data_IF_413750660926
#
_entry.id   IF_413750660926
#
_cell.length_a   1.000
_cell.length_b   1.000
_cell.length_c   1.000
_cell.angle_alpha   90.00
_cell.angle_beta   90.00
_cell.angle_gamma   90.00
#
_symmetry.space_group_name_H-M   'P 1'
#
loop_
_entity.id
_entity.type
_entity.pdbx_description
1 polymer ?
#
# COMPACT_ATOMS: atom_id res chain seq x y z
N UNK A 1 -10.05 -28.67 20.59
CA UNK A 1 -9.47 -27.05 20.72
C UNK A 1 -9.66 -27.05 19.14
N UNK A 2 -10.55 -25.32 18.59
CA UNK A 2 -11.10 -25.58 17.37
C UNK A 2 -9.63 -24.64 16.99
N UNK A 3 -8.69 -25.16 16.19
CA UNK A 3 -7.43 -24.74 15.42
C UNK A 3 -8.77 -23.02 14.33
N UNK A 4 -8.80 -22.82 14.60
CA UNK A 4 -8.98 -21.09 13.70
C UNK A 4 -8.38 -21.83 12.45
N UNK A 5 -8.67 -22.24 11.24
CA UNK A 5 -7.69 -22.19 10.02
C UNK A 5 -7.36 -21.05 9.89
N UNK A 6 -6.36 -20.49 9.33
CA UNK A 6 -5.95 -19.59 8.79
C UNK A 6 -6.60 -19.72 7.36
N UNK A 7 -6.67 -18.61 6.35
CA UNK A 7 -6.52 -18.50 4.94
C UNK A 7 -5.60 -19.55 4.34
N UNK A 8 -5.65 -20.06 3.33
CA UNK A 8 -4.59 -20.64 2.47
C UNK A 8 -3.70 -19.60 2.49
N UNK A 9 -3.79 -18.68 1.82
CA UNK A 9 -2.91 -17.18 1.91
C UNK A 9 -2.17 -17.32 3.33
N UNK A 10 -2.07 -17.37 4.28
CA UNK A 10 -1.90 -17.37 5.08
C UNK A 10 -0.93 -18.31 6.12
N UNK A 11 -1.00 -19.89 5.18
CA UNK A 11 -0.58 -20.78 5.65
C UNK A 11 0.90 -21.14 6.24
N UNK A 12 1.72 -19.71 5.44
CA UNK A 12 3.39 -19.16 5.81
C UNK A 12 3.07 -19.31 7.44
N UNK A 13 2.42 -18.81 8.24
CA UNK A 13 1.96 -17.80 9.54
C UNK A 13 1.57 -18.96 10.34
N UNK A 14 0.78 -19.86 9.87
CA UNK A 14 0.33 -20.93 10.78
C UNK A 14 1.60 -21.96 10.93
N UNK A 15 2.14 -22.27 9.91
CA UNK A 15 3.50 -23.08 10.30
C UNK A 15 4.67 -22.50 10.95
N UNK A 16 4.83 -21.33 10.54
CA UNK A 16 5.74 -19.98 11.35
C UNK A 16 5.52 -20.45 12.90
N UNK A 17 4.40 -19.98 13.52
CA UNK A 17 3.70 -19.83 14.94
C UNK A 17 3.82 -21.48 15.48
N UNK A 18 3.60 -22.59 14.66
CA UNK A 18 3.63 -23.87 15.23
C UNK A 18 5.27 -24.46 15.55
N UNK A 19 6.17 -23.83 15.01
CA UNK A 19 7.30 -24.01 14.62
C UNK A 19 8.17 -23.17 16.19
N UNK A 20 7.06 -22.19 16.93
CA UNK A 20 7.22 -21.13 18.01
C UNK A 20 8.15 -19.94 17.27
N UNK A 21 7.92 -19.64 15.92
CA UNK A 21 8.71 -18.50 15.69
C UNK A 21 7.70 -17.48 15.69
N UNK A 22 7.19 -16.30 16.63
CA UNK A 22 6.38 -15.41 16.16
C UNK A 22 6.35 -14.55 14.65
N UNK A 23 5.55 -14.20 14.37
CA UNK A 23 5.24 -13.54 12.63
C UNK A 23 4.04 -12.73 12.64
N UNK A 24 4.79 -11.65 11.94
CA UNK A 24 3.36 -10.77 11.51
C UNK A 24 3.30 -10.42 9.90
N UNK A 25 1.68 -10.88 9.43
CA UNK A 25 1.37 -10.19 8.08
C UNK A 25 1.61 -9.04 7.92
N UNK A 26 2.59 -8.40 6.52
CA UNK A 26 2.64 -6.93 6.64
C UNK A 26 2.49 -6.69 5.11
N UNK A 27 2.79 -5.27 4.33
CA UNK A 27 2.14 -4.71 3.29
C UNK A 27 1.01 -4.65 3.23
N UNK A 28 0.24 -5.16 1.94
CA UNK A 28 -0.58 -5.20 1.12
C UNK A 28 -1.59 -6.11 1.75
N UNK A 29 -1.47 -6.75 2.55
CA UNK A 29 -2.20 -8.08 3.14
C UNK A 29 -2.64 -7.03 4.27
N UNK A 30 -1.39 -6.81 5.37
CA UNK A 30 -1.96 -6.11 6.40
C UNK A 30 -2.53 -4.37 5.82
N UNK A 31 -2.75 -4.07 4.90
CA UNK A 31 -3.65 -2.71 5.14
C UNK A 31 -5.09 -3.32 4.80
N UNK A 32 -5.04 -4.04 3.89
CA UNK A 32 -6.47 -4.95 2.84
C UNK A 32 -7.19 -5.38 4.21
N UNK A 33 -6.06 -5.85 5.10
CA UNK A 33 -6.90 -6.41 6.79
C UNK A 33 -7.92 -4.96 7.70
N UNK A 34 -7.31 -4.04 7.20
CA UNK A 34 -7.86 -3.23 7.76
C UNK A 34 -9.34 -2.42 6.88
N UNK A 35 -9.36 -2.91 5.58
CA UNK A 35 -10.50 -2.62 4.82
C UNK A 35 -10.18 -1.66 3.62
N UNK A 36 -9.12 -1.84 3.22
CA UNK A 36 -8.44 -1.01 1.99
C UNK A 36 -8.57 -2.05 0.75
N UNK A 37 -9.04 -1.27 -0.14
CA UNK A 37 -9.47 -2.00 -1.46
C UNK A 37 -8.05 -2.28 -2.15
N UNK A 38 -7.25 -3.05 -1.48
CA UNK A 38 -6.19 -2.84 -2.88
C UNK A 38 -5.88 -4.53 -3.33
N UNK A 39 -4.99 -4.38 -4.23
CA UNK A 39 -4.55 -6.03 -4.94
C UNK A 39 -3.25 -6.65 -4.03
N UNK A 40 -3.66 -7.68 -3.74
CA UNK A 40 -2.51 -8.07 -2.94
C UNK A 40 -1.89 -9.19 -3.91
N UNK A 41 -0.32 -9.00 -3.74
CA UNK A 41 0.74 -9.79 -4.60
C UNK A 41 1.22 -10.94 -3.81
N UNK A 42 2.64 -11.06 -3.55
CA UNK A 42 3.43 -11.94 -2.60
C UNK A 42 2.82 -11.57 -1.03
N UNK A 43 2.65 -12.34 -0.68
CA UNK A 43 2.51 -12.16 0.66
C UNK A 43 3.90 -12.12 2.02
N UNK A 44 3.89 -10.51 2.23
CA UNK A 44 4.90 -10.40 3.37
C UNK A 44 4.36 -10.61 4.92
N UNK A 45 6.09 -11.11 5.01
CA UNK A 45 5.77 -11.81 6.57
C UNK A 45 7.01 -10.69 7.29
N UNK A 46 6.81 -10.18 8.86
CA UNK A 46 7.84 -9.94 9.06
C UNK A 46 7.91 -10.97 9.85
N UNK A 47 9.61 -11.80 10.82
CA UNK A 47 9.90 -12.41 11.30
C UNK A 47 11.35 -12.15 11.99
N UNK A 48 11.45 -12.68 13.44
CA UNK A 48 12.95 -12.23 14.23
C UNK A 48 14.13 -12.20 13.51
N UNK A 49 14.64 -13.85 12.57
CA UNK A 49 15.27 -14.43 11.60
C UNK A 49 14.36 -14.77 10.40
N UNK A 50 15.10 -14.19 8.97
CA UNK A 50 14.95 -15.17 8.10
C UNK A 50 15.14 -16.32 7.62
N UNK A 51 16.51 -16.60 8.19
CA UNK A 51 17.37 -17.92 7.49
C UNK A 51 16.04 -18.72 8.77
N UNK A 52 15.91 -18.66 9.92
CA UNK A 52 15.94 -19.57 10.88
C UNK A 52 14.45 -19.87 10.46
N UNK A 53 13.30 -19.11 9.90
CA UNK A 53 12.05 -19.26 9.74
C UNK A 53 11.51 -19.32 8.23
N UNK A 54 12.50 -18.97 7.36
CA UNK A 54 13.07 -19.83 5.84
C UNK A 54 13.19 -21.53 6.23
N UNK A 55 14.35 -22.16 6.81
CA UNK A 55 14.31 -23.36 7.35
C UNK A 55 13.40 -24.06 7.86
N UNK A 56 12.44 -23.57 8.96
CA UNK A 56 11.34 -23.65 9.38
C UNK A 56 10.38 -23.94 8.07
N UNK A 57 9.88 -23.17 7.42
CA UNK A 57 8.93 -23.85 6.05
C UNK A 57 9.43 -24.62 4.76
N UNK A 58 10.82 -24.80 4.95
CA UNK A 58 11.69 -26.24 4.13
C UNK A 58 11.24 -27.38 4.84
N UNK A 59 11.34 -27.48 6.03
CA UNK A 59 11.16 -28.50 6.10
C UNK A 59 9.66 -29.19 6.12
N UNK A 60 8.66 -28.15 5.96
CA UNK A 60 7.73 -28.19 5.74
C UNK A 60 6.78 -28.14 4.21
N UNK A 61 8.15 -28.70 3.50
CA UNK A 61 8.03 -28.94 1.94
C UNK A 61 7.73 -27.64 1.21
N UNK A 62 7.90 -26.39 1.50
CA UNK A 62 8.47 -25.03 0.70
C UNK A 62 9.89 -25.01 -0.08
N UNK A 63 9.85 -24.46 -1.33
CA UNK A 63 10.74 -24.20 -1.84
C UNK A 63 11.45 -22.64 -1.71
N UNK A 64 12.81 -22.70 -1.71
CA UNK A 64 13.77 -21.51 -1.92
C UNK A 64 13.12 -20.35 -3.04
N UNK A 65 12.62 -19.68 -3.52
CA UNK A 65 12.31 -18.83 -4.17
C UNK A 65 13.83 -18.22 -5.34
N UNK A 66 13.81 -17.27 -6.12
CA UNK A 66 14.41 -16.62 -6.51
C UNK A 66 14.97 -15.36 -6.20
N UNK A 67 15.17 -14.92 -4.92
CA UNK A 67 15.25 -13.12 -4.51
C UNK A 67 15.58 -12.13 -5.11
N UNK A 68 16.88 -12.78 -6.13
CA UNK A 68 16.39 -11.73 -7.58
C UNK A 68 15.39 -10.63 -8.15
N UNK A 69 14.24 -11.80 -8.40
CA UNK A 69 13.05 -11.44 -8.72
C UNK A 69 11.61 -10.71 -7.58
N UNK A 70 12.32 -10.94 -6.37
CA UNK A 70 11.36 -9.84 -5.30
C UNK A 70 11.38 -8.70 -5.54
N UNK A 71 10.48 -8.48 -5.68
CA UNK A 71 9.83 -7.05 -5.48
C UNK A 71 8.80 -6.53 -4.22
N UNK A 72 8.65 -4.71 -4.51
CA UNK A 72 7.76 -4.21 -3.22
C UNK A 72 7.28 -2.95 -4.11
N UNK A 73 5.95 -3.43 -4.76
CA UNK A 73 5.14 -3.22 -5.56
C UNK A 73 6.04 -3.71 -6.79
N UNK A 74 6.12 -2.04 -7.43
CA UNK A 74 7.11 -2.58 -8.59
C UNK A 74 8.81 -2.46 -8.81
N UNK A 75 9.51 -2.07 -7.35
CA UNK A 75 10.40 -1.74 -6.92
C UNK A 75 11.08 -3.14 -7.22
N UNK A 76 12.67 -3.20 -6.93
CA UNK A 76 13.16 -4.74 -6.94
C UNK A 76 13.34 -4.48 -5.59
N UNK A 77 13.08 -5.64 -4.71
CA UNK A 77 13.47 -5.87 -2.80
C UNK A 77 15.16 -5.61 -2.44
N UNK A 78 15.45 -4.86 -2.17
CA UNK A 78 17.01 -4.39 -1.91
C UNK A 78 17.05 -5.30 -0.15
N UNK A 79 16.54 -5.25 0.30
CA UNK A 79 16.85 -5.21 1.68
C UNK A 79 17.00 -6.86 1.87
N UNK A 80 17.34 -7.30 3.17
CA UNK A 80 17.60 -8.70 3.36
C UNK A 80 16.19 -9.23 3.37
N UNK A 81 16.06 -10.59 2.89
CA UNK A 81 14.88 -11.76 2.60
C UNK A 81 15.37 -12.70 2.25
N UNK A 82 14.11 -13.67 2.52
CA UNK A 82 13.98 -14.75 1.55
C UNK A 82 12.36 -14.94 0.86
N UNK A 83 12.71 -15.72 0.06
CA UNK A 83 11.45 -15.96 -0.96
C UNK A 83 11.13 -17.01 -1.30
N UNK A 84 10.23 -17.55 -1.07
CA UNK A 84 9.41 -19.12 -0.34
C UNK A 84 8.19 -19.26 -1.42
N UNK A 85 8.09 -20.22 -2.18
CA UNK A 85 7.63 -21.40 -2.82
C UNK A 85 6.60 -22.05 -2.22
N UNK A 86 5.55 -22.01 -1.66
CA UNK A 86 4.61 -23.03 -1.42
C UNK A 86 4.47 -24.36 -2.06
N UNK A 87 4.07 -25.37 -1.70
CA UNK A 87 4.02 -26.56 -2.14
C UNK A 87 3.00 -26.76 -2.85
N UNK A 88 3.20 -26.86 -4.67
CA UNK A 88 2.16 -27.55 -5.29
C UNK A 88 1.09 -28.35 -4.79
N UNK A 89 -0.35 -28.02 -4.70
CA UNK A 89 -1.19 -28.89 -4.30
C UNK A 89 -1.02 -29.83 -5.81
N UNK A 90 -0.92 -31.06 -5.66
CA UNK A 90 -0.33 -32.00 -7.09
C UNK A 90 -1.57 -32.20 -7.03
N UNK A 91 -2.73 -31.80 -7.87
CA UNK A 91 -4.41 -32.53 -8.00
C UNK A 91 -4.44 -31.61 -9.46
N UNK A 92 -4.23 -32.04 -10.43
CA UNK A 92 -4.49 -31.49 -11.82
C UNK A 92 -5.85 -31.40 -12.37
N UNK A 93 -6.65 -31.94 -11.58
CA UNK A 93 -7.82 -32.73 -11.81
C UNK A 93 -9.35 -31.84 -12.61
N UNK A 94 -8.90 -30.49 -12.07
CA UNK A 94 -10.11 -29.79 -12.12
C UNK A 94 -9.75 -29.23 -14.03
N UNK A 95 -10.49 -29.96 -15.10
CA UNK A 95 -10.88 -29.28 -16.30
C UNK A 95 -11.63 -28.30 -16.42
N UNK A 96 -10.93 -27.64 -17.62
CA UNK A 96 -11.94 -26.09 -17.21
C UNK A 96 -12.85 -26.56 -18.50
N UNK A 97 -14.06 -26.20 -18.00
CA UNK A 97 -15.18 -26.29 -18.47
C UNK A 97 -15.60 -24.71 -19.48
N UNK A 98 -15.08 -24.88 -20.49
CA UNK A 98 -14.66 -23.23 -21.19
C UNK A 98 -16.05 -23.33 -22.04
N UNK A 99 -17.44 -22.26 -21.28
CA UNK A 99 -19.02 -22.40 -22.12
C UNK A 99 -19.52 -20.95 -21.38
N UNK A 100 -19.16 -20.43 -22.19
CA UNK A 100 -19.69 -18.96 -22.44
C UNK A 100 -19.24 -17.77 -22.96
N UNK A 101 -18.94 -16.74 -23.79
CA UNK A 101 -18.72 -15.56 -23.85
C UNK A 101 -19.54 -14.03 -23.60
N UNK A 102 -19.60 -13.65 -22.32
CA UNK A 102 -20.06 -12.71 -22.53
C UNK A 102 -20.01 -11.48 -22.73
N UNK A 103 -20.04 -10.43 -23.86
CA UNK A 103 -19.70 -9.69 -24.41
C UNK A 103 -19.75 -8.57 -23.64
N UNK A 104 -18.96 -7.34 -23.31
CA UNK A 104 -19.11 -5.95 -22.87
C UNK A 104 -19.35 -5.15 -20.94
N UNK A 105 -18.63 -6.57 -20.35
CA UNK A 105 -17.95 -6.39 -19.09
C UNK A 105 -16.65 -6.07 -19.00
N UNK A 106 -15.99 -5.11 -18.43
CA UNK A 106 -14.45 -5.38 -17.97
C UNK A 106 -14.60 -6.76 -17.20
N UNK A 107 -13.05 -7.45 -17.30
CA UNK A 107 -13.21 -8.87 -17.06
C UNK A 107 -13.40 -8.28 -15.07
N UNK A 108 -14.45 -9.21 -14.96
CA UNK A 108 -13.88 -9.48 -13.13
C UNK A 108 -13.10 -10.45 -12.79
N UNK A 109 -12.63 -9.99 -11.99
CA UNK A 109 -10.91 -10.14 -11.15
C UNK A 109 -11.15 -11.37 -11.42
N UNK A 110 -10.32 -12.48 -12.11
CA UNK A 110 -10.87 -13.82 -12.70
C UNK A 110 -11.00 -14.94 -11.42
N UNK A 111 -11.81 -15.54 -11.48
CA UNK A 111 -12.34 -16.44 -10.41
C UNK A 111 -10.80 -17.70 -10.25
N UNK A 112 -9.76 -17.69 -11.09
CA UNK A 112 -8.51 -17.75 -11.37
C UNK A 112 -7.82 -17.85 -9.73
N UNK A 113 -7.55 -19.20 -9.12
CA UNK A 113 -7.67 -19.48 -7.35
C UNK A 113 -5.95 -18.45 -8.05
N UNK A 114 -5.67 -17.40 -7.33
CA UNK A 114 -4.20 -16.75 -7.79
C UNK A 114 -3.28 -18.23 -7.85
N UNK A 115 -2.58 -18.34 -7.96
CA UNK A 115 -0.80 -19.03 -8.00
C UNK A 115 -0.76 -18.79 -7.00
N UNK A 116 -0.01 -20.55 -6.23
CA UNK A 116 0.00 -20.29 -4.91
C UNK A 116 1.12 -18.77 -4.64
N UNK A 117 1.20 -18.21 -3.62
CA UNK A 117 1.53 -16.54 -3.53
C UNK A 117 2.55 -16.81 -3.09
N UNK A 118 3.90 -16.38 -3.64
CA UNK A 118 5.05 -16.35 -2.98
C UNK A 118 5.62 -15.70 -1.69
N UNK A 119 5.83 -16.55 -0.31
CA UNK A 119 6.10 -15.82 0.84
C UNK A 119 7.16 -15.10 1.12
N UNK A 120 7.33 -14.08 1.12
CA UNK A 120 8.54 -12.80 1.16
C UNK A 120 8.92 -12.38 2.89
N UNK A 121 9.80 -13.32 3.57
CA UNK A 121 9.84 -13.37 4.57
C UNK A 121 11.04 -12.21 4.99
N UNK A 122 10.62 -11.00 5.51
CA UNK A 122 11.31 -9.64 5.73
C UNK A 122 11.76 -9.90 7.47
N UNK A 123 13.00 -9.49 7.54
CA UNK A 123 13.39 -9.33 8.94
C UNK A 123 12.59 -7.90 9.61
N UNK A 124 11.82 -8.20 11.15
CA UNK A 124 11.25 -7.24 11.85
C UNK A 124 12.28 -6.14 12.24
N UNK A 125 13.36 -6.49 12.42
CA UNK A 125 13.97 -5.25 13.05
C UNK A 125 14.11 -4.24 11.97
N UNK A 126 14.46 -4.55 10.60
CA UNK A 126 14.95 -3.45 9.54
C UNK A 126 13.32 -2.82 9.19
N UNK A 127 12.20 -3.42 10.04
CA UNK A 127 10.98 -2.49 9.71
C UNK A 127 10.53 -1.80 10.76
N UNK A 128 11.57 -1.97 12.72
CA UNK A 128 11.13 -1.10 13.40
C UNK A 128 9.58 -2.35 14.19
N UNK A 129 9.52 -3.04 13.78
CA UNK A 129 8.37 -3.58 14.19
C UNK A 129 8.77 -4.70 15.36
N UNK A 130 8.20 -4.34 16.48
CA UNK A 130 8.50 -5.68 17.91
C UNK A 130 7.28 -6.56 17.54
N UNK A 131 8.02 -7.83 17.53
CA UNK A 131 7.13 -8.75 16.96
C UNK A 131 6.07 -9.28 18.88
N UNK A 132 5.23 -9.73 18.77
CA UNK A 132 4.27 -9.88 19.94
C UNK A 132 5.19 -11.17 20.81
N UNK A 133 5.66 -11.41 21.56
CA UNK A 133 6.17 -12.90 22.48
C UNK A 133 4.76 -13.72 22.32
N UNK A 134 5.41 -14.62 22.20
CA UNK A 134 4.65 -16.24 22.24
C UNK A 134 4.45 -16.07 23.49
N UNK A 135 3.41 -15.95 24.01
CA UNK A 135 3.28 -15.89 25.78
C UNK A 135 1.61 -16.40 25.09
N UNK A 136 1.48 -18.01 24.70
CA UNK A 136 0.30 -18.80 24.42
C UNK A 136 -0.23 -18.52 22.95
N UNK A 137 -1.77 -18.60 22.88
CA UNK A 137 -2.07 -18.84 21.66
C UNK A 137 -2.47 -17.65 20.76
N UNK A 138 -1.72 -17.53 19.62
CA UNK A 138 -1.91 -16.08 18.75
C UNK A 138 -3.08 -15.46 18.98
N UNK A 139 -3.53 -14.68 18.95
CA UNK A 139 -4.97 -14.26 18.58
C UNK A 139 -5.01 -13.40 17.24
N UNK A 140 -3.80 -13.09 16.54
CA UNK A 140 -4.04 -12.57 15.53
C UNK A 140 -2.49 -12.60 14.45
N UNK A 141 -2.17 -12.85 13.67
CA UNK A 141 -1.09 -12.30 12.40
C UNK A 141 -0.90 -11.34 12.07
N UNK A 142 -2.21 -10.65 12.63
CA UNK A 142 -2.11 -9.22 11.73
C UNK A 142 -1.33 -8.04 12.72
N UNK A 143 -0.55 -6.97 12.16
CA UNK A 143 -0.35 -5.86 13.63
C UNK A 143 -1.71 -5.19 13.75
N UNK A 144 -1.57 -4.59 15.08
CA UNK A 144 -2.12 -3.52 15.67
C UNK A 144 -2.06 -2.52 14.56
N UNK A 145 -2.75 -1.48 14.27
CA UNK A 145 -2.83 -0.52 13.43
C UNK A 145 -2.09 0.38 13.57
N UNK A 146 -1.98 1.05 14.80
CA UNK A 146 -0.97 1.75 15.26
C UNK A 146 0.45 1.45 14.97
N UNK A 147 0.66 0.18 14.91
CA UNK A 147 2.18 -0.48 14.96
C UNK A 147 2.59 -0.34 13.57
N UNK A 148 0.90 -0.72 12.75
CA UNK A 148 1.15 -1.07 11.22
C UNK A 148 1.67 0.64 10.82
N UNK A 149 0.89 1.67 11.02
CA UNK A 149 0.91 3.21 10.77
C UNK A 149 2.76 3.25 11.07
N UNK A 150 3.13 3.41 12.14
CA UNK A 150 4.58 3.36 13.07
C UNK A 150 5.50 2.84 11.89
N UNK A 151 5.45 1.24 11.96
CA UNK A 151 6.70 0.91 11.25
C UNK A 151 6.67 1.87 9.41
N UNK A 152 5.56 1.71 8.97
CA UNK A 152 5.39 2.09 7.60
C UNK A 152 5.70 4.06 7.35
N UNK A 153 5.60 4.45 8.10
CA UNK A 153 6.42 6.01 8.62
C UNK A 153 8.08 5.76 9.37
N UNK A 154 8.17 4.88 10.01
CA UNK A 154 9.49 4.68 10.19
C UNK A 154 10.38 4.51 9.31
N UNK A 155 9.73 3.11 8.13
CA UNK A 155 10.41 2.90 7.26
C UNK A 155 10.89 3.94 5.87
N UNK A 156 9.64 4.99 5.80
CA UNK A 156 9.44 6.30 5.27
C UNK A 156 10.34 6.86 5.34
N UNK A 157 10.37 7.22 6.44
CA UNK A 157 11.30 8.39 7.32
C UNK A 157 12.84 7.96 7.16
N UNK A 158 13.23 7.41 7.02
CA UNK A 158 14.64 7.00 7.20
C UNK A 158 15.42 5.92 6.08
N UNK A 159 14.48 5.77 5.30
CA UNK A 159 15.07 4.65 4.01
C UNK A 159 15.64 6.04 3.31
N UNK A 160 16.66 6.06 2.12
CA UNK A 160 17.21 7.13 1.54
C UNK A 160 15.98 7.77 0.77
N UNK A 161 16.27 9.06 0.62
CA UNK A 161 14.87 9.94 -0.19
C UNK A 161 15.44 9.56 -1.61
N UNK A 162 15.44 8.36 -2.69
CA UNK A 162 15.15 7.82 -3.63
C UNK A 162 14.08 8.38 -4.08
N UNK A 163 14.06 8.97 -5.42
CA UNK A 163 12.68 8.62 -6.15
C UNK A 163 12.58 7.65 -6.38
N UNK A 164 12.19 6.51 -5.87
CA UNK A 164 12.28 4.83 -6.03
C UNK A 164 10.70 4.48 -6.30
N UNK A 165 10.45 3.69 -7.12
CA UNK A 165 8.97 3.06 -6.90
C UNK A 165 8.89 2.44 -5.35
N UNK A 166 10.03 1.98 -4.77
CA UNK A 166 10.34 1.58 -3.50
C UNK A 166 9.22 2.68 -2.54
N UNK A 167 10.30 3.75 -2.27
CA UNK A 167 9.51 4.94 -1.66
C UNK A 167 7.94 5.28 -2.04
N UNK A 168 7.37 5.77 -3.05
CA UNK A 168 6.22 5.50 -3.63
C UNK A 168 5.34 4.79 -3.38
N UNK A 169 5.61 3.36 -3.33
CA UNK A 169 4.59 1.99 -2.66
C UNK A 169 4.65 2.89 -1.68
N UNK A 170 5.60 2.49 -0.28
CA UNK A 170 5.18 3.02 0.98
C UNK A 170 4.08 4.18 0.92
N UNK A 171 4.44 5.69 0.50
CA UNK A 171 3.54 6.34 0.39
C UNK A 171 2.20 6.25 -0.02
N UNK A 172 2.27 4.91 -0.90
CA UNK A 172 0.88 4.37 -1.47
C UNK A 172 0.35 3.99 -0.51
N UNK A 173 0.45 3.03 0.21
CA UNK A 173 0.07 2.04 1.14
C UNK A 173 -0.19 3.20 3.09
N UNK A 174 0.51 4.12 2.91
CA UNK A 174 0.33 4.94 4.19
C UNK A 174 -1.30 5.91 3.68
N UNK A 175 -0.92 6.35 2.17
CA UNK A 175 -1.96 7.11 1.75
C UNK A 175 -3.62 6.16 1.89
N UNK A 176 -3.65 4.76 1.53
CA UNK A 176 -4.54 3.62 1.18
C UNK A 176 -5.02 3.89 2.65
N UNK A 177 -4.06 3.80 3.77
CA UNK A 177 -4.84 3.60 5.43
C UNK A 177 -5.56 4.74 5.61
N UNK A 178 -5.27 6.12 5.22
CA UNK A 178 -5.32 7.06 5.43
C UNK A 178 -6.99 7.72 4.54
N UNK A 179 -7.03 7.13 3.71
CA UNK A 179 -8.21 7.48 2.42
C UNK A 179 -9.08 6.30 2.83
N UNK A 180 -8.70 5.14 3.18
CA UNK A 180 -10.12 4.29 3.59
C UNK A 180 -10.53 3.71 5.27
N UNK A 181 -9.35 3.96 6.09
CA UNK A 181 -9.61 3.75 6.77
C UNK A 181 -10.40 5.01 8.39
N UNK A 182 -11.54 4.86 8.32
CA UNK A 182 -11.90 6.03 9.36
C UNK A 182 -11.08 6.31 10.21
N UNK A 183 -10.87 5.84 11.38
CA UNK A 183 -10.22 5.87 12.07
C UNK A 183 -8.70 6.61 12.07
N UNK A 184 -8.42 7.03 10.97
CA UNK A 184 -7.13 7.30 11.07
C UNK A 184 -7.20 9.04 10.29
N UNK A 185 -8.61 9.30 10.28
CA UNK A 185 -9.23 10.45 10.02
C UNK A 185 -9.23 11.48 11.47
N UNK A 186 -9.52 11.24 12.50
CA UNK A 186 -9.29 11.53 13.70
C UNK A 186 -8.04 11.96 14.53
N UNK A 187 -8.08 13.16 14.60
CA UNK A 187 -6.64 13.93 15.48
C UNK A 187 -6.47 12.90 16.63
N UNK A 188 -7.52 12.24 17.52
CA UNK A 188 -7.21 11.96 18.63
C UNK A 188 -6.79 10.59 18.31
N UNK A 189 -6.22 10.26 17.16
CA UNK A 189 -5.76 8.78 16.89
C UNK A 189 -4.22 8.93 16.86
N UNK A 190 -3.54 10.32 16.63
CA UNK A 190 -2.15 10.42 17.11
C UNK A 190 -1.96 9.93 18.68
N UNK A 191 -2.75 9.90 19.34
CA UNK A 191 -2.10 9.36 20.91
C UNK A 191 -1.65 7.92 20.85
N UNK A 192 -2.49 6.70 19.93
CA UNK A 192 -1.94 5.77 19.99
C UNK A 192 -0.64 5.71 19.02
N UNK A 193 0.32 6.41 18.29
CA UNK A 193 1.38 6.40 18.09
C UNK A 193 2.32 6.56 18.55
N UNK A 194 3.51 6.29 18.29
CA UNK A 194 4.67 6.59 18.68
C UNK A 194 4.53 8.42 18.91
N UNK A 195 5.38 8.95 20.06
CA UNK A 195 5.30 10.26 19.85
C UNK A 195 5.96 10.79 18.29
N UNK A 196 7.00 11.03 18.06
CA UNK A 196 7.79 11.24 17.13
C UNK A 196 7.05 10.97 15.73
N UNK A 197 5.77 10.54 15.91
CA UNK A 197 5.00 10.10 14.37
C UNK A 197 3.81 11.01 14.68
N UNK A 198 3.04 11.78 15.98
CA UNK A 198 2.10 12.60 15.78
C UNK A 198 2.12 13.44 15.29
N UNK A 199 3.49 13.87 15.15
CA UNK A 199 3.08 15.13 13.80
C UNK A 199 2.95 14.79 12.35
N UNK A 200 3.88 13.86 11.89
CA UNK A 200 3.15 13.14 10.52
C UNK A 200 1.74 13.06 10.71
N UNK A 201 1.46 12.42 11.65
CA UNK A 201 -0.14 12.27 11.66
C UNK A 201 -1.32 13.98 11.13
N UNK A 202 -0.76 14.80 12.01
CA UNK A 202 -1.56 16.07 11.88
C UNK A 202 -0.96 16.68 10.60
N UNK A 203 0.17 16.59 10.29
CA UNK A 203 0.35 17.22 8.73
C UNK A 203 0.02 16.44 7.75
N UNK A 204 -0.24 15.21 7.75
CA UNK A 204 -0.87 14.09 6.58
C UNK A 204 -2.54 14.72 6.33
N UNK A 205 -3.33 15.08 7.72
CA UNK A 205 -4.59 15.77 8.36
C UNK A 205 -4.78 16.99 7.69
N UNK A 206 -3.80 17.60 7.96
CA UNK A 206 -3.66 19.61 7.48
C UNK A 206 -4.30 19.69 6.09
N UNK A 207 -3.98 18.80 5.11
CA UNK A 207 -4.17 19.22 3.94
C UNK A 207 -2.87 19.03 2.96
N UNK A 208 -1.42 18.58 3.73
CA UNK A 208 -0.29 19.02 2.87
C UNK A 208 -0.36 18.10 1.62
N UNK A 209 0.53 18.64 0.63
CA UNK A 209 0.71 17.51 -0.39
C UNK A 209 1.64 16.56 -0.22
N UNK A 210 1.36 15.15 -0.29
CA UNK A 210 1.84 14.14 0.16
C UNK A 210 2.96 14.21 -1.41
N UNK A 211 4.30 13.84 -1.06
CA UNK A 211 5.22 13.99 -1.86
C UNK A 211 7.01 14.07 -1.22
N UNK A 212 7.87 14.08 -2.20
CA UNK A 212 9.36 13.96 -1.64
C UNK A 212 9.37 15.70 -0.10
N UNK A 213 9.26 16.55 -1.22
CA UNK A 213 9.17 17.89 -0.73
C UNK A 213 8.85 17.49 1.31
N UNK A 214 7.21 17.05 1.37
CA UNK A 214 6.36 16.54 2.54
C UNK A 214 7.22 15.85 3.37
N UNK A 215 7.95 14.40 2.35
CA UNK A 215 8.78 13.28 3.31
C UNK A 215 10.20 14.16 3.79
N UNK A 216 10.65 15.17 3.52
CA UNK A 216 12.08 15.95 4.28
C UNK A 216 11.92 17.11 5.05
N UNK A 217 10.30 17.06 5.06
CA UNK A 217 9.78 18.26 5.84
C UNK A 217 9.47 17.21 7.47
N UNK A 218 8.77 15.91 7.36
CA UNK A 218 8.45 15.16 8.34
C UNK A 218 9.69 14.72 9.05
N UNK A 219 10.36 14.16 8.14
CA UNK A 219 12.51 13.78 8.73
C UNK A 219 12.70 14.95 9.61
N UNK A 220 12.40 16.45 8.99
CA UNK A 220 13.25 17.15 9.90
C UNK A 220 12.62 17.69 11.03
N UNK A 221 10.91 17.47 11.00
CA UNK A 221 10.25 17.28 12.11
C UNK A 221 10.47 16.77 12.99
N UNK A 222 10.30 15.42 13.25
CA UNK A 222 10.70 14.03 13.80
C UNK A 222 12.08 14.51 14.32
N UNK A 223 12.90 14.57 13.69
CA UNK A 223 14.53 14.82 14.29
C UNK A 223 14.92 15.96 14.99
N UNK A 224 13.12 17.01 15.00
CA UNK A 224 13.33 18.53 15.85
C UNK A 224 12.62 18.05 16.98
N UNK A 225 11.69 17.17 17.10
CA UNK A 225 10.93 16.48 18.51
C UNK A 225 11.60 15.59 18.86
N UNK A 226 12.65 14.97 18.30
CA UNK A 226 13.56 13.92 19.26
C UNK A 226 14.48 14.85 19.76
N UNK A 227 14.98 15.70 19.53
CA UNK A 227 16.12 16.14 20.11
C UNK A 227 15.55 18.09 21.36
N UNK A 228 13.72 16.98 21.06
CA UNK A 228 13.16 18.82 22.21
C UNK A 228 13.20 19.81 21.90
N UNK A 229 13.84 20.23 20.20
CA UNK A 229 13.79 21.35 19.90
C UNK A 229 12.13 21.89 19.14
N UNK A 230 11.33 20.48 19.31
CA UNK A 230 10.17 21.25 18.61
C UNK A 230 8.99 20.89 19.43
N UNK A 231 7.67 21.35 19.26
CA UNK A 231 6.35 20.76 20.30
C UNK A 231 5.43 20.52 19.16
N UNK A 232 4.66 19.54 19.44
CA UNK A 232 3.33 18.80 18.96
C UNK A 232 2.41 20.57 18.22
N UNK A 233 2.24 20.81 17.27
CA UNK A 233 1.30 21.52 16.48
C UNK A 233 0.62 20.85 15.86
N UNK A 234 -1.19 21.42 15.49
CA UNK A 234 -1.77 21.14 14.41
C UNK A 234 -1.65 21.21 12.91
N UNK A 235 -0.56 21.96 12.60
CA UNK A 235 0.52 21.89 11.30
C UNK A 235 1.36 22.61 11.59
N UNK A 236 2.50 21.63 10.78
CA UNK A 236 3.90 22.04 11.04
C UNK A 236 4.44 23.22 10.60
N UNK A 237 3.81 23.36 9.06
CA UNK A 237 4.35 24.43 8.32
C UNK A 237 3.42 25.63 8.09
N UNK A 238 3.41 26.52 7.29
CA UNK A 238 2.87 27.75 6.86
C UNK A 238 2.08 27.20 5.42
N UNK A 239 0.87 27.76 5.71
CA UNK A 239 -0.22 27.36 4.98
C UNK A 239 0.00 28.22 3.22
N UNK A 240 0.94 28.95 3.29
CA UNK A 240 0.93 29.60 2.49
C UNK A 240 2.55 29.03 1.59
N UNK A 241 3.31 27.74 2.52
CA UNK A 241 3.80 27.36 1.67
C UNK A 241 3.86 26.23 0.93
N UNK A 242 3.83 26.91 -0.74
CA UNK A 242 3.32 26.29 -1.69
C UNK A 242 4.01 24.73 -2.26
N UNK A 243 5.30 24.90 -1.57
CA UNK A 243 5.90 23.43 -1.64
C UNK A 243 5.08 22.23 -0.94
N UNK A 244 4.62 22.55 -0.30
CA UNK A 244 3.99 21.21 0.68
C UNK A 244 2.38 21.75 0.41
N UNK A 245 1.59 22.61 -0.17
CA UNK A 245 0.30 23.18 0.06
C UNK A 245 0.18 22.66 -1.51
N UNK A 246 0.46 22.52 -2.57
CA UNK A 246 0.81 22.48 -3.90
C UNK A 246 -0.86 22.93 -4.33
N UNK A 247 -1.53 22.18 -3.91
CA UNK A 247 -2.90 21.95 -4.40
C UNK A 247 -3.97 23.47 -4.21
N UNK A 248 -3.31 24.45 -3.26
CA UNK A 248 -3.55 25.75 -3.43
C UNK A 248 -2.83 26.49 -4.91
N UNK A 249 -2.19 26.18 -5.04
CA UNK A 249 -1.49 26.35 -6.64
C UNK A 249 -2.64 26.11 -7.61
N UNK A 250 -2.92 24.71 -7.76
CA UNK A 250 -3.76 23.84 -8.68
C UNK A 250 -5.30 24.97 -8.59
N UNK A 251 -5.93 25.29 -7.16
CA UNK A 251 -7.03 25.84 -7.17
C UNK A 251 -7.00 27.00 -8.35
N UNK A 252 -6.07 28.00 -7.37
CA UNK A 252 -5.45 29.63 -7.85
C UNK A 252 -5.59 29.51 -9.40
N UNK A 253 -4.77 28.30 -9.86
CA UNK A 253 -4.66 28.31 -11.24
C UNK A 253 -6.25 28.25 -12.46
N UNK A 254 -6.69 27.04 -11.73
CA UNK A 254 -8.19 26.76 -11.99
C UNK A 254 -8.98 28.11 -11.84
N UNK A 255 -9.03 28.94 -10.64
CA UNK A 255 -9.45 30.07 -10.40
C UNK A 255 -9.32 31.26 -11.37
N UNK A 256 -8.08 31.45 -11.80
CA UNK A 256 -7.37 32.54 -12.66
C UNK A 256 -7.93 31.88 -14.20
N UNK A 257 -7.62 30.51 -14.28
CA UNK A 257 -8.44 30.40 -15.87
C UNK A 257 -10.04 30.98 -15.86
N UNK A 258 -10.40 31.83 -17.03
CA UNK A 258 -11.85 31.77 -17.54
C UNK A 258 -11.68 30.07 -17.97
N UNK A 259 -13.59 29.90 -17.14
CA UNK A 259 -13.94 28.44 -18.33
C UNK A 259 -13.95 28.69 -19.51
N UNK A 260 -12.91 27.99 -20.04
CA UNK A 260 -12.44 27.98 -21.58
C UNK A 260 -13.97 27.59 -22.51
N UNK A 261 -14.72 26.68 -22.09
CA UNK A 261 -16.38 26.76 -22.52
C UNK A 261 -17.11 26.94 -21.69
N UNK A 262 -18.03 28.43 -22.63
CA UNK A 262 -19.65 28.10 -22.01
C UNK A 262 -20.03 27.53 -22.78
N UNK A 263 -21.65 27.27 -22.30
CA UNK A 263 -22.54 25.92 -22.57
C UNK A 263 -22.71 26.53 -23.82
N UNK A 264 -22.65 27.97 -24.44
CA UNK A 264 -22.67 28.26 -25.64
C UNK A 264 -21.73 28.27 -27.04
N UNK A 265 -20.49 28.22 -26.51
CA UNK A 265 -19.38 27.40 -27.01
C UNK A 265 -19.22 25.94 -27.36
N UNK A 266 -19.84 25.28 -26.56
CA UNK A 266 -20.17 23.27 -26.84
C UNK A 266 -21.15 23.36 -27.63
N UNK A 267 -22.35 23.85 -27.50
CA UNK A 267 -23.67 23.67 -28.63
C UNK A 267 -23.20 24.86 -29.68
N UNK A 268 -22.49 25.42 -29.93
CA UNK A 268 -21.64 25.85 -31.06
C UNK A 268 -20.74 25.23 -31.89
N UNK A 269 -19.87 24.20 -31.65
CA UNK A 269 -18.78 23.50 -31.56
C UNK A 269 -19.61 22.36 -32.02
N UNK A 270 -20.84 21.56 -31.35
CA UNK A 270 -21.31 20.09 -31.99
C UNK A 270 -22.21 20.60 -33.04
N UNK A 271 -22.59 22.20 -33.23
CA UNK A 271 -23.13 22.58 -34.84
C UNK A 271 -22.48 22.83 -35.78
N UNK A 272 -21.15 23.09 -35.69
CA UNK A 272 -20.52 23.46 -36.59
C UNK A 272 -19.73 22.06 -36.91
N UNK A 273 -19.52 21.00 -36.45
CA UNK A 273 -19.16 19.12 -36.56
C UNK A 273 -20.14 18.59 -37.51
N UNK A 274 -21.68 19.02 -36.65
CA UNK A 274 -22.38 18.13 -37.10
C UNK A 274 -22.74 19.10 -38.74
N UNK A 275 -22.67 19.98 -39.16
CA UNK A 275 -22.72 20.58 -40.76
C UNK A 275 -21.79 20.65 -41.57
N UNK A 276 -20.08 19.93 -40.68
CA UNK A 276 -19.34 19.33 -41.72
C UNK A 276 -19.39 18.07 -42.04
N UNK A 277 -20.27 17.40 -41.08
CA UNK A 277 -20.49 15.94 -41.43
C UNK A 277 -21.78 15.78 -42.90
N UNK A 278 -22.88 16.66 -41.98
CA UNK A 278 -23.89 16.96 -43.54
C UNK A 278 -22.80 17.49 -45.01
N UNK A 279 -21.92 18.47 -44.64
CA UNK A 279 -21.39 18.58 -46.10
C UNK A 279 -20.55 17.29 -46.58
N UNK A 280 -19.97 16.78 -45.79
CA UNK A 280 -19.20 15.58 -46.28
C UNK A 280 -20.14 14.49 -47.11
N UNK A 281 -21.31 14.31 -46.24
CA UNK A 281 -22.28 13.35 -46.80
C UNK A 281 -22.91 13.56 -48.17
N UNK A 282 -22.99 14.73 -48.19
CA UNK A 282 -23.53 15.37 -49.61
C UNK A 282 -22.52 15.61 -50.73
N UNK A 283 -21.01 15.71 -50.45
CA UNK A 283 -20.43 15.88 -51.70
C UNK A 283 -19.80 14.36 -52.22
N UNK A 284 -20.64 13.19 -51.53
CA UNK A 284 -19.93 12.18 -51.88
C UNK A 284 -21.27 11.64 -53.01
N UNK A 285 -22.13 12.40 -53.37
CA UNK A 285 -23.78 11.84 -53.99
C UNK A 285 -23.17 12.37 -55.41
N UNK A 286 -22.62 13.02 -55.99
CA UNK A 286 -22.24 14.02 -57.22
C UNK A 286 -21.16 13.09 -58.13
#
# INVERSE_FOLDING_TARGET
MAHHQLSARFQACSLLLEAGIPCVVWCEDAVAHYGVPTVVFDLYVLVPDIEEAAKALIQEGWSLGDCTQSKFGNARLVSAHRSLIPPIDSNPTAKPDLSTPITGLPPLPSKRRPAPVKTILLPAAEWKFTLPRYEGSPTSVFPPLPKLLDGLVDKLLDDPLTDSMFWIHLVVLIGYLYDYVPVLREIAFAEKLTFDHRQFHFDWLSGMTIGLPFTRHERLIRDALRKGTYQLRECSADRDDETLFAGNIEVRIMAAKPFPYTPENYENEKRAIRAAEIADANADVF
#
